data_IF_153975324022
#
_entry.id   IF_153975324022
#
_cell.length_a   1.000
_cell.length_b   1.000
_cell.length_c   1.000
_cell.angle_alpha   90.00
_cell.angle_beta   90.00
_cell.angle_gamma   90.00
#
_symmetry.space_group_name_H-M   'P 1'
#
loop_
_entity.id
_entity.type
_entity.pdbx_description
1 polymer ?
#
# COMPACT_ATOMS: atom_id res chain seq x y z
N UNK A 1 4.74 5.93 -19.82
CA UNK A 1 6.09 4.94 -19.75
C UNK A 1 5.12 4.24 -18.81
N UNK A 2 5.05 3.04 -19.17
CA UNK A 2 4.33 1.97 -18.41
C UNK A 2 5.21 1.29 -17.68
N UNK A 3 6.11 1.85 -16.50
CA UNK A 3 7.27 1.71 -14.85
C UNK A 3 6.25 0.70 -14.40
N UNK A 4 4.88 0.12 -14.31
CA UNK A 4 4.03 -0.77 -13.84
C UNK A 4 4.08 -1.83 -14.47
N UNK A 5 5.06 -2.71 -14.33
CA UNK A 5 5.19 -4.14 -14.90
C UNK A 5 4.11 -5.04 -14.20
N UNK A 6 3.24 -4.85 -13.81
CA UNK A 6 2.02 -5.57 -13.52
C UNK A 6 0.87 -6.56 -14.95
N UNK A 7 1.15 -7.31 -15.29
CA UNK A 7 0.50 -8.15 -16.47
C UNK A 7 -0.64 -8.51 -16.03
N UNK A 8 -1.66 -7.83 -15.24
CA UNK A 8 -2.56 -8.14 -15.22
C UNK A 8 -3.86 -8.98 -16.21
N UNK A 9 -4.70 -9.85 -15.99
CA UNK A 9 -5.39 -10.41 -17.40
C UNK A 9 -6.50 -9.41 -17.44
N UNK A 10 -6.46 -9.59 -18.56
CA UNK A 10 -7.79 -7.97 -19.59
C UNK A 10 -8.96 -8.34 -18.90
N UNK A 11 -9.87 -7.35 -18.19
CA UNK A 11 -10.95 -6.99 -17.59
C UNK A 11 -10.63 -7.85 -16.04
N UNK A 12 -9.66 -8.26 -15.29
CA UNK A 12 -9.38 -8.31 -13.63
C UNK A 12 -10.33 -7.30 -12.56
N UNK A 13 -11.33 -7.60 -12.12
CA UNK A 13 -11.49 -7.34 -11.01
C UNK A 13 -11.49 -7.41 -9.87
N UNK A 14 -11.71 -6.82 -8.76
CA UNK A 14 -11.09 -7.04 -7.45
C UNK A 14 -12.84 -7.01 -6.41
N UNK A 15 -12.70 -7.46 -5.26
CA UNK A 15 -13.89 -6.63 -4.09
C UNK A 15 -12.81 -5.52 -3.48
N UNK A 16 -14.02 -5.04 -2.98
CA UNK A 16 -13.14 -3.55 -2.15
C UNK A 16 -12.64 -3.81 -0.81
N UNK A 17 -12.98 -5.25 -0.02
CA UNK A 17 -12.78 -5.95 0.38
C UNK A 17 -11.33 -6.82 0.65
N UNK A 18 -11.22 -7.45 -0.93
CA UNK A 18 -9.98 -7.62 -1.07
C UNK A 18 -8.96 -6.65 -1.49
N UNK A 19 -9.45 -5.81 -1.83
CA UNK A 19 -8.06 -4.71 -1.42
C UNK A 19 -8.06 -4.37 -0.57
N UNK A 20 -8.71 -3.94 0.40
CA UNK A 20 -8.08 -3.53 1.70
C UNK A 20 -7.36 -4.41 2.79
N UNK A 21 -7.85 -6.10 2.08
CA UNK A 21 -7.25 -7.16 2.53
C UNK A 21 -5.67 -6.66 2.81
N UNK A 22 -5.63 -7.15 0.97
CA UNK A 22 -4.16 -6.70 0.67
C UNK A 22 -3.31 -5.49 0.81
N UNK A 23 -3.79 -4.34 1.04
CA UNK A 23 -3.35 -2.86 1.41
C UNK A 23 -2.84 -3.26 3.06
N UNK A 24 -3.99 -3.68 3.55
CA UNK A 24 -3.25 -3.92 5.62
C UNK A 24 -2.35 -4.83 4.96
N UNK A 25 -2.12 -5.54 4.58
CA UNK A 25 -0.94 -7.05 4.96
C UNK A 25 0.48 -6.14 4.63
N UNK A 26 0.18 -5.22 3.67
CA UNK A 26 1.53 -4.52 3.23
C UNK A 26 1.80 -3.63 4.10
N UNK A 27 0.78 -2.51 4.22
CA UNK A 27 1.33 -1.49 5.01
C UNK A 27 1.26 -1.60 6.74
N UNK A 28 1.20 -3.29 7.08
CA UNK A 28 1.62 -3.89 8.05
C UNK A 28 3.08 -4.31 7.95
N UNK A 29 3.33 -5.18 7.32
CA UNK A 29 4.38 -5.49 6.87
C UNK A 29 5.61 -4.18 6.65
N UNK A 30 5.40 -2.87 6.09
CA UNK A 30 5.85 -2.11 5.90
C UNK A 30 6.30 -1.08 7.46
N UNK A 31 5.36 -1.16 7.96
CA UNK A 31 4.52 -0.20 9.39
C UNK A 31 6.04 -1.15 10.38
N UNK A 32 6.41 -2.51 10.07
CA UNK A 32 7.27 -3.83 10.86
C UNK A 32 8.86 -3.35 10.15
N UNK A 33 9.12 -2.93 9.32
CA UNK A 33 10.51 -2.46 8.67
C UNK A 33 10.98 -1.30 9.06
N UNK A 34 10.25 -0.70 8.72
CA UNK A 34 10.41 1.15 9.51
C UNK A 34 10.16 1.12 10.95
N UNK A 35 9.73 0.44 11.77
CA UNK A 35 10.13 0.50 13.54
C UNK A 35 11.21 -0.67 13.35
N UNK A 36 12.09 -0.89 12.19
CA UNK A 36 13.64 -1.44 12.52
C UNK A 36 14.65 -0.53 12.03
N UNK A 37 14.25 0.28 11.27
CA UNK A 37 14.93 1.47 10.45
C UNK A 37 15.28 0.74 9.41
N UNK A 38 14.57 -0.19 8.79
CA UNK A 38 14.66 -0.60 7.41
C UNK A 38 14.06 -0.27 6.71
N UNK A 39 14.29 0.33 5.22
CA UNK A 39 13.30 0.78 4.16
C UNK A 39 13.34 -0.44 2.83
N UNK A 40 12.00 -0.37 2.74
CA UNK A 40 12.21 -1.95 1.76
C UNK A 40 12.89 -1.40 0.40
N UNK A 41 12.54 0.03 -0.13
CA UNK A 41 13.27 0.52 -1.30
C UNK A 41 12.60 -0.04 -2.64
N UNK A 42 11.34 -0.87 -2.76
CA UNK A 42 11.14 -1.15 -3.89
C UNK A 42 9.44 -1.68 -4.28
N UNK A 43 8.55 -0.72 -3.12
CA UNK A 43 6.96 -1.03 -2.89
C UNK A 43 6.64 -0.95 -4.47
N UNK A 44 6.39 -2.22 -4.94
CA UNK A 44 5.34 -2.24 -5.62
C UNK A 44 4.51 -3.62 -5.82
N UNK A 45 3.26 -3.63 -6.74
CA UNK A 45 2.45 -4.84 -7.07
C UNK A 45 3.35 -5.59 -7.55
N UNK A 46 4.25 -5.88 -7.89
CA UNK A 46 5.12 -7.30 -8.55
C UNK A 46 5.81 -7.56 -7.54
N UNK A 47 5.96 -6.99 -6.44
CA UNK A 47 6.48 -7.98 -5.03
C UNK A 47 5.32 -8.00 -3.96
N UNK A 48 4.30 -7.91 -4.17
CA UNK A 48 3.21 -8.72 -3.67
C UNK A 48 2.66 -10.08 -3.78
N UNK A 49 2.72 -11.02 -3.11
CA UNK A 49 1.78 -12.36 -3.43
C UNK A 49 0.85 -12.13 -2.66
N UNK A 50 -0.44 -12.25 -3.14
CA UNK A 50 -1.78 -12.06 -2.48
C UNK A 50 -2.50 -13.30 -2.91
N UNK A 51 -3.17 -13.83 -2.26
CA UNK A 51 -4.20 -15.00 -3.05
C UNK A 51 -5.31 -14.79 -2.88
N UNK A 52 -6.47 -16.10 -3.32
CA UNK A 52 -7.75 -15.16 -3.65
C UNK A 52 -8.56 -14.58 -2.23
N UNK A 53 -7.86 -15.09 -1.05
CA UNK A 53 -8.63 -14.54 0.05
C UNK A 53 -8.11 -12.97 0.46
N UNK A 54 -7.60 -12.50 0.12
CA UNK A 54 -6.69 -11.36 0.30
C UNK A 54 -5.45 -11.27 1.49
N UNK A 55 -5.44 -12.62 1.79
CA UNK A 55 -3.32 -12.82 2.19
C UNK A 55 -2.36 -12.37 1.21
N UNK A 56 -1.82 -11.36 1.54
CA UNK A 56 -0.32 -11.25 1.03
C UNK A 56 0.11 -10.78 1.65
N UNK A 57 1.76 -11.09 1.25
CA UNK A 57 3.02 -11.38 1.63
C UNK A 57 4.02 -10.46 0.42
N UNK A 58 4.67 -9.13 1.63
CA UNK A 58 5.70 -8.21 0.64
C UNK A 58 6.70 -9.22 0.33
N UNK A 59 7.76 -9.31 -0.62
CA UNK A 59 8.62 -10.18 -0.70
C UNK A 59 9.41 -9.50 -1.46
N UNK A 60 10.75 -9.86 -2.02
CA UNK A 60 12.00 -8.95 -2.33
C UNK A 60 12.49 -8.36 -1.77
N UNK A 61 13.80 -8.80 -1.09
CA UNK A 61 14.15 -7.43 -0.38
C UNK A 61 15.51 -7.17 -0.72
N UNK A 62 15.96 -7.42 -1.93
CA UNK A 62 17.53 -6.72 -3.28
C UNK A 62 17.45 -5.53 -2.82
N UNK A 63 16.81 -4.77 -2.94
CA UNK A 63 16.90 -3.31 -3.11
C UNK A 63 17.07 -2.38 -1.10
N UNK A 64 16.15 -3.42 -0.22
CA UNK A 64 16.11 -3.06 0.84
C UNK A 64 17.65 -2.23 1.76
N UNK A 65 17.26 -1.65 2.75
CA UNK A 65 18.30 -0.82 2.74
C UNK A 65 18.49 -0.33 4.24
N UNK A 66 19.02 -0.72 5.63
CA UNK A 66 19.20 0.10 7.00
C UNK A 66 19.53 1.47 6.61
N UNK A 67 18.73 2.72 7.36
CA UNK A 67 18.78 4.16 7.93
C UNK A 67 19.02 4.24 9.23
N UNK A 68 19.13 5.31 9.54
CA UNK A 68 19.36 6.38 10.74
C UNK A 68 18.43 7.01 11.04
N UNK A 69 17.90 7.86 12.28
CA UNK A 69 16.87 8.08 12.78
C UNK A 69 17.17 9.68 11.91
N UNK A 70 17.71 9.63 11.16
CA UNK A 70 17.95 11.68 10.74
C UNK A 70 17.44 11.54 9.23
N UNK A 71 17.25 10.06 8.78
CA UNK A 71 16.41 9.84 7.73
C UNK A 71 14.90 9.06 7.81
N UNK A 72 14.52 9.00 8.53
CA UNK A 72 13.24 7.93 9.23
C UNK A 72 11.93 8.71 8.41
N UNK A 73 11.61 9.86 9.03
CA UNK A 73 10.80 10.44 7.90
C UNK A 73 10.69 10.68 6.41
N UNK A 74 11.63 10.59 5.84
CA UNK A 74 11.85 11.00 4.49
C UNK A 74 11.63 9.20 3.71
N UNK A 75 12.68 8.21 4.19
CA UNK A 75 12.49 7.06 3.45
C UNK A 75 10.97 6.63 3.25
N UNK A 76 10.54 6.80 4.90
CA UNK A 76 8.68 6.31 5.30
C UNK A 76 8.09 7.16 4.30
N UNK A 77 7.90 8.67 4.15
CA UNK A 77 7.26 9.23 3.14
C UNK A 77 7.19 9.00 1.44
N UNK A 78 8.31 8.08 1.63
CA UNK A 78 8.78 7.85 0.01
C UNK A 78 7.98 6.76 -0.25
N UNK A 79 8.42 5.54 -0.01
CA UNK A 79 7.09 4.09 0.67
C UNK A 79 6.59 4.37 0.95
N UNK A 80 5.70 4.95 1.69
CA UNK A 80 3.96 5.93 1.56
C UNK A 80 3.24 6.18 -0.40
N UNK A 81 4.20 6.93 -0.70
CA UNK A 81 4.11 7.32 -1.85
C UNK A 81 3.85 5.91 -3.26
N UNK A 82 4.66 5.61 -3.00
CA UNK A 82 5.20 4.24 -3.46
C UNK A 82 3.96 3.32 -3.25
N UNK A 83 3.90 3.21 -2.05
CA UNK A 83 2.61 2.09 -1.80
C UNK A 83 1.30 2.57 -2.13
N UNK A 84 0.83 3.79 -1.84
CA UNK A 84 -0.27 4.76 -2.55
C UNK A 84 -0.70 4.19 -4.17
N UNK A 85 0.75 4.56 -4.82
CA UNK A 85 0.40 4.48 -6.38
C UNK A 85 -0.08 2.94 -6.41
N UNK A 86 0.42 2.04 -5.80
CA UNK A 86 0.62 0.26 -5.98
C UNK A 86 -0.90 0.07 -5.41
N UNK A 87 -1.80 0.85 -4.45
CA UNK A 87 -3.29 0.94 -3.42
C UNK A 87 -4.18 1.58 -4.82
N UNK A 88 -3.74 2.81 -5.22
CA UNK A 88 -4.12 3.33 -6.48
C UNK A 88 -4.52 2.43 -7.52
N UNK A 89 -3.59 1.78 -8.27
CA UNK A 89 -4.32 0.38 -8.90
C UNK A 89 -4.79 -0.15 -9.12
N UNK A 90 -4.82 -0.67 -7.71
CA UNK A 90 -5.62 -1.98 -7.29
C UNK A 90 -7.12 -1.59 -6.94
N UNK A 91 -7.35 -0.35 -6.72
CA UNK A 91 -8.62 0.96 -6.37
C UNK A 91 -9.45 0.70 -7.92
N UNK A 92 -8.29 1.50 -8.78
CA UNK A 92 -8.99 1.36 -10.44
C UNK A 92 -9.42 0.13 -11.01
N UNK A 93 -9.26 -1.45 -10.38
CA UNK A 93 -9.37 -2.64 -10.57
C UNK A 93 -10.55 -2.88 -9.70
N UNK A 94 -11.37 -1.83 -8.69
CA UNK A 94 -12.40 -2.46 -8.34
C UNK A 94 -13.96 -2.34 -9.24
N UNK A 95 -14.98 -3.00 -8.92
CA UNK A 95 -15.75 -2.72 -9.19
C UNK A 95 -17.05 -1.37 -8.81
N UNK A 96 -17.45 -0.72 -9.21
CA UNK A 96 -17.80 0.64 -9.27
C UNK A 96 -19.02 1.00 -8.19
N UNK A 97 -18.88 0.42 -6.98
CA UNK A 97 -20.00 0.41 -6.07
C UNK A 97 -19.98 1.78 -5.06
N UNK A 98 -20.52 2.79 -5.33
CA UNK A 98 -20.48 3.67 -4.28
C UNK A 98 -20.59 3.73 -2.44
N UNK A 99 -20.20 2.22 -1.84
CA UNK A 99 -19.90 2.15 -0.62
C UNK A 99 -18.75 2.96 0.13
N UNK A 100 -19.22 3.17 1.15
CA UNK A 100 -18.69 3.96 2.36
C UNK A 100 -17.31 3.61 2.40
N UNK A 101 -16.66 2.09 2.38
CA UNK A 101 -15.53 1.50 2.36
C UNK A 101 -14.59 2.15 1.24
N UNK A 102 -15.40 1.97 0.53
CA UNK A 102 -14.80 2.49 -1.47
C UNK A 102 -14.22 4.26 -0.90
N UNK A 103 -15.08 4.91 -0.51
CA UNK A 103 -14.85 6.00 -0.22
C UNK A 103 -13.64 6.31 0.99
N UNK A 104 -13.40 5.91 2.13
CA UNK A 104 -12.55 5.86 3.02
C UNK A 104 -11.44 5.16 2.32
N UNK A 105 -11.59 4.25 1.27
CA UNK A 105 -10.43 2.94 0.65
C UNK A 105 -9.52 4.80 -0.23
N UNK A 106 -10.36 5.18 -0.83
CA UNK A 106 -9.97 6.15 -1.68
C UNK A 106 -9.89 7.48 -0.87
N UNK A 107 -9.78 7.49 0.01
CA UNK A 107 -9.38 8.97 0.99
C UNK A 107 -7.86 8.47 1.25
N UNK A 108 -8.07 7.49 1.90
CA UNK A 108 -6.52 6.55 2.61
C UNK A 108 -5.58 7.06 1.05
N UNK A 109 -5.86 6.57 -0.23
CA UNK A 109 -5.05 6.68 -0.85
C UNK A 109 -4.20 7.93 -1.46
N UNK A 110 -5.39 9.06 -1.33
CA UNK A 110 -4.98 10.25 -1.86
C UNK A 110 -4.26 11.06 -0.59
N UNK A 111 -4.19 10.29 1.18
CA UNK A 111 -3.14 10.94 1.57
C UNK A 111 -1.74 10.43 1.59
N UNK A 112 -1.86 9.30 1.04
CA UNK A 112 -0.64 8.93 0.53
C UNK A 112 0.03 9.28 -0.77
N UNK A 113 -0.35 9.93 -1.81
CA UNK A 113 -0.19 10.58 -3.09
C UNK A 113 -0.19 11.99 -2.84
N UNK A 114 -0.12 12.82 -1.63
CA UNK A 114 0.11 14.20 -1.17
C UNK A 114 1.38 14.67 -1.79
N UNK A 115 1.04 15.77 -2.58
CA UNK A 115 2.69 16.35 -3.03
C UNK A 115 3.30 16.78 -2.12
N UNK A 116 2.99 17.05 -0.65
CA UNK A 116 3.88 17.07 0.38
C UNK A 116 4.45 16.04 0.84
N UNK A 117 5.76 15.74 1.41
CA UNK A 117 5.99 14.58 1.95
C UNK A 117 5.74 14.55 3.50
N UNK A 118 5.89 15.66 4.24
CA UNK A 118 4.93 15.94 5.97
C UNK A 118 3.66 15.22 5.92
N UNK A 119 2.93 15.74 4.74
CA UNK A 119 1.46 15.83 4.84
C UNK A 119 1.46 14.12 4.33
N UNK A 120 1.61 13.06 4.76
CA UNK A 120 1.51 11.83 4.23
C UNK A 120 1.90 11.21 5.44
N UNK A 121 0.71 10.34 5.86
CA UNK A 121 0.63 9.06 7.24
C UNK A 121 1.94 8.32 6.81
N UNK A 122 2.46 8.29 8.48
CA UNK A 122 2.66 7.02 8.29
C UNK A 122 2.51 5.49 8.48
N UNK A 123 3.17 4.47 8.32
CA UNK A 123 2.39 3.17 7.82
C UNK A 123 1.81 2.37 9.14
N UNK A 124 2.03 2.76 10.38
CA UNK A 124 1.27 2.60 11.48
C UNK A 124 0.00 2.83 11.47
N UNK A 125 -0.43 4.22 10.94
CA UNK A 125 -1.44 4.79 10.95
C UNK A 125 -2.54 4.11 9.44
N UNK A 126 -1.67 3.99 8.50
CA UNK A 126 -2.14 3.61 7.52
C UNK A 126 -2.66 2.00 7.47
N UNK A 127 -1.79 1.10 8.48
CA UNK A 127 -2.42 -0.41 8.86
C UNK A 127 -3.35 -0.68 9.63
N UNK A 128 -3.53 0.27 10.78
CA UNK A 128 -4.63 0.73 11.84
C UNK A 128 -6.14 0.86 10.50
N UNK A 129 -5.80 2.52 9.65
CA UNK A 129 -6.70 2.82 8.93
C UNK A 129 -7.46 1.76 8.17
N UNK A 130 -6.87 0.79 7.47
CA UNK A 130 -7.23 -0.15 6.60
C UNK A 130 -7.69 -1.44 7.16
N UNK A 131 -7.20 -1.85 8.30
CA UNK A 131 -7.69 -2.52 9.31
C UNK A 131 -9.32 -2.33 9.66
N UNK A 132 -9.25 -0.97 10.13
CA UNK A 132 -10.78 -0.45 10.95
C UNK A 132 -12.10 -0.52 9.21
N UNK A 133 -11.40 -0.85 8.29
CA UNK A 133 -12.32 -0.93 7.35
C UNK A 133 -12.63 -2.24 6.70
N UNK A 134 -12.00 -3.37 7.19
CA UNK A 134 -12.44 -4.69 7.27
C UNK A 134 -13.47 -5.43 8.21
N UNK A 135 -13.59 -4.31 8.94
CA UNK A 135 -14.48 -4.55 10.64
C UNK A 135 -15.88 -4.46 9.94
N UNK A 136 -16.75 -5.24 10.36
CA UNK A 136 -18.15 -5.13 10.18
C UNK A 136 -19.01 -4.25 10.29
#
# INVERSE_FOLDING_TARGET
>A
ASLLRCRWKAGTVYSVQWVVSVGACVASALAYMHSKGICHGDVYAHNVLADSEGNAVLCDYGASFFYDDEGCGKWEAMEVRAFGLFMEALVRRTVQENGHRRRALRSIVSHCLHKDSDSRPGFPLLATGLERLLRP
#
